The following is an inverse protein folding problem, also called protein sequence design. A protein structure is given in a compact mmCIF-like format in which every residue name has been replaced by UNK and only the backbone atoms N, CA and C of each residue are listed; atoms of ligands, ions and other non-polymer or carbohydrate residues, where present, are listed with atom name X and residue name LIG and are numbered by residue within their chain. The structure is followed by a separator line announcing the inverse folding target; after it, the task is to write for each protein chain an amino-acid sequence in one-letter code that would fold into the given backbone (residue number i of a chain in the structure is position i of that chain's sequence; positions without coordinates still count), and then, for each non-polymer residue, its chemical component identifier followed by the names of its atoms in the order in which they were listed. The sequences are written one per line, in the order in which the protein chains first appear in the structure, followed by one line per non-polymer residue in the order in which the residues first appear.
data_IF_346973626989
#
_entry.id   IF_346973626989
#
_cell.length_a   1.000
_cell.length_b   1.000
_cell.length_c   1.000
_cell.angle_alpha   90.00
_cell.angle_beta   90.00
_cell.angle_gamma   90.00
#
_symmetry.space_group_name_H-M   'P 1'
#
loop_
_entity.id
_entity.type
_entity.pdbx_description
1 polymer ?
#
# COMPACT_ATOMS: atom_id res chain seq x y z
N UNK A 1 3.62 -13.09 -0.71
CA UNK A 1 2.09 -12.18 -0.52
C UNK A 1 1.16 -13.35 0.65
N UNK A 2 0.92 -14.31 -0.14
CA UNK A 2 -0.04 -15.38 0.56
C UNK A 2 -0.10 -15.03 2.38
N UNK A 3 1.34 -15.16 3.00
CA UNK A 3 1.72 -14.85 4.35
C UNK A 3 1.26 -13.73 4.99
N UNK A 4 1.73 -12.80 3.96
CA UNK A 4 1.76 -11.43 4.45
C UNK A 4 0.25 -10.96 4.44
N UNK A 5 -0.67 -11.45 3.64
CA UNK A 5 -2.05 -10.73 3.60
C UNK A 5 -3.18 -11.49 4.32
N UNK A 6 -2.31 -12.51 5.24
CA UNK A 6 -2.99 -12.94 6.50
C UNK A 6 -3.07 -12.13 7.53
N UNK A 7 -2.25 -11.18 7.71
CA UNK A 7 -2.47 -10.05 8.32
C UNK A 7 -3.37 -9.14 8.59
N UNK A 8 -4.17 -8.97 6.96
CA UNK A 8 -5.32 -7.82 6.70
C UNK A 8 -6.14 -8.53 6.28
N UNK A 9 -6.73 -9.90 6.34
CA UNK A 9 -8.00 -10.37 6.22
C UNK A 9 -9.00 -9.78 6.93
N UNK A 10 -8.61 -9.51 8.10
CA UNK A 10 -9.83 -8.53 8.84
C UNK A 10 -9.67 -6.71 8.94
N UNK A 11 -8.95 -6.55 7.68
CA UNK A 11 -9.03 -4.89 7.52
C UNK A 11 -10.50 -5.02 6.91
N UNK A 12 -10.74 -3.26 7.55
CA UNK A 12 -12.10 -2.56 7.03
C UNK A 12 -11.44 -1.57 6.41
N UNK A 13 -10.31 -1.08 7.28
CA UNK A 13 -10.51 0.59 6.72
C UNK A 13 -8.69 0.43 6.90
N UNK A 14 -7.84 1.53 6.18
CA UNK A 14 -6.57 1.87 6.49
C UNK A 14 -6.34 3.03 5.53
N UNK A 15 -4.97 3.03 5.02
CA UNK A 15 -4.24 3.89 4.28
C UNK A 15 -2.93 3.09 3.49
N UNK A 16 -2.92 3.92 2.13
CA UNK A 16 -1.89 3.55 1.31
C UNK A 16 -1.02 4.57 1.32
N UNK A 17 0.45 4.67 1.38
CA UNK A 17 1.14 5.96 1.75
C UNK A 17 2.46 6.07 0.85
N UNK A 18 2.98 7.09 0.06
CA UNK A 18 3.46 7.01 -0.95
C UNK A 18 3.92 8.42 -1.31
N UNK A 19 5.38 8.93 -1.29
CA UNK A 19 5.26 10.28 -2.38
C UNK A 19 6.13 9.90 -3.67
N UNK A 20 6.76 11.02 -4.42
CA UNK A 20 6.78 10.88 -5.57
C UNK A 20 6.76 10.07 -6.64
N UNK A 21 7.38 9.24 -7.63
CA UNK A 21 6.90 8.37 -9.03
C UNK A 21 6.47 7.24 -8.26
N UNK A 22 5.96 6.76 -6.93
CA UNK A 22 5.42 5.64 -6.40
C UNK A 22 3.93 5.92 -6.30
N UNK A 23 3.85 7.35 -5.68
CA UNK A 23 2.67 7.59 -5.46
C UNK A 23 1.20 7.25 -6.09
N UNK A 24 1.00 7.87 -7.61
CA UNK A 24 -0.09 7.14 -8.35
C UNK A 24 -0.42 5.50 -8.08
N UNK A 25 0.89 4.83 -7.71
CA UNK A 25 0.62 3.79 -7.51
C UNK A 25 0.34 3.09 -5.93
N UNK A 26 0.24 4.35 -4.98
CA UNK A 26 -0.28 4.25 -3.70
C UNK A 26 -2.00 3.93 -3.96
N UNK A 27 -2.29 5.13 -5.15
CA UNK A 27 -3.92 5.53 -5.27
C UNK A 27 -4.41 4.15 -6.15
N UNK A 28 -3.25 3.66 -6.53
CA UNK A 28 -3.79 2.05 -7.93
C UNK A 28 -4.28 0.87 -6.67
N UNK A 29 -2.98 1.14 -5.45
CA UNK A 29 -3.23 -0.13 -4.76
C UNK A 29 -4.78 0.22 -3.57
N UNK A 30 -4.48 1.11 -3.51
CA UNK A 30 -6.20 1.66 -2.70
C UNK A 30 -7.62 1.47 -3.69
N UNK A 31 -7.65 2.02 -4.98
CA UNK A 31 -8.34 1.78 -5.72
C UNK A 31 -8.70 0.01 -5.60
N UNK A 32 -7.80 -1.10 -5.90
CA UNK A 32 -7.76 -2.04 -6.32
C UNK A 32 -8.80 -2.84 -4.95
N UNK A 33 -7.95 -2.29 -3.63
CA UNK A 33 -8.53 -3.26 -2.45
C UNK A 33 -9.76 -2.56 -2.05
N UNK A 34 -10.15 -0.83 -2.84
CA UNK A 34 -11.90 -0.81 -2.69
C UNK A 34 -12.36 -1.81 -3.95
N UNK A 35 -12.46 -1.90 -5.04
CA UNK A 35 -13.03 -2.44 -5.64
C UNK A 35 -12.85 -4.49 -6.04
N UNK A 36 -12.01 -5.13 -5.04
CA UNK A 36 -12.24 -6.03 -4.83
C UNK A 36 -11.95 -6.74 -3.44
N UNK A 37 -11.80 -6.36 -2.50
CA UNK A 37 -11.47 -6.41 -1.31
C UNK A 37 -12.94 -6.06 -0.25
N UNK A 38 -13.37 -4.85 -0.60
CA UNK A 38 -14.35 -4.14 -0.07
C UNK A 38 -13.79 -3.28 0.97
N UNK A 39 -12.54 -2.84 1.15
CA UNK A 39 -11.87 -2.47 2.71
C UNK A 39 -11.71 -1.06 2.08
N UNK A 40 -12.36 0.12 2.51
CA UNK A 40 -12.47 1.53 2.90
C UNK A 40 -10.56 1.61 3.06
N UNK A 41 -9.87 1.74 1.76
CA UNK A 41 -8.53 2.19 1.67
C UNK A 41 -8.29 3.73 1.44
N UNK A 42 -7.35 4.97 1.87
CA UNK A 42 -7.57 5.93 1.15
C UNK A 42 -5.74 6.23 0.90
N UNK A 43 -5.65 6.76 -0.36
CA UNK A 43 -4.29 6.64 -0.73
C UNK A 43 -3.89 8.32 -0.06
N UNK A 44 -2.84 7.90 -0.20
CA UNK A 44 -2.34 9.74 0.39
C UNK A 44 -0.52 9.92 -0.08
N UNK A 45 -0.86 11.00 -0.59
CA UNK A 45 1.38 11.39 -0.47
C UNK A 45 1.33 11.88 0.77
N UNK A 46 2.97 11.21 1.06
CA UNK A 46 3.31 11.08 2.44
C UNK A 46 3.65 13.02 2.71
N UNK A 47 3.80 13.64 2.12
CA UNK A 47 3.49 15.03 2.44
C UNK A 47 2.06 15.38 2.86
N UNK A 48 0.78 15.28 2.19
CA UNK A 48 -0.53 15.48 2.45
C UNK A 48 -0.59 14.93 3.41
N UNK A 49 -0.18 14.01 4.07
CA UNK A 49 -0.72 13.00 5.14
C UNK A 49 -0.50 13.56 6.62
N UNK A 50 0.35 14.22 6.74
CA UNK A 50 1.03 14.88 7.62
C UNK A 50 -0.12 16.31 8.18
N UNK A 51 -0.60 16.76 7.03
CA UNK A 51 -1.85 17.32 7.70
C UNK A 51 -3.24 17.35 7.72
N UNK A 52 -3.30 16.40 8.65
CA UNK A 52 -4.27 15.79 8.87
C UNK A 52 -5.07 14.41 9.06
N UNK A 53 -4.53 13.59 8.19
CA UNK A 53 -4.82 12.04 7.72
C UNK A 53 -4.67 11.64 8.87
N UNK A 54 -3.28 11.81 9.40
CA UNK A 54 -2.40 11.37 10.33
C UNK A 54 -2.75 11.22 11.92
N UNK A 55 -3.77 12.33 12.18
CA UNK A 55 -4.51 12.01 13.24
C UNK A 55 -5.15 11.33 13.26
N UNK A 56 -5.98 10.48 12.64
CA UNK A 56 -6.61 9.26 12.37
C UNK A 56 -5.73 7.82 12.91
N UNK A 57 -4.80 8.20 12.90
CA UNK A 57 -3.99 6.73 13.09
C UNK A 57 -3.81 5.84 14.56
N UNK A 58 -3.79 5.08 15.00
CA UNK A 58 -3.64 4.18 15.74
C UNK A 58 -2.76 3.07 16.02
N UNK A 59 -2.55 2.34 16.96
CA UNK A 59 -1.96 1.29 16.96
C UNK A 59 -2.82 0.14 15.96
N UNK A 60 -3.79 0.04 15.74
CA UNK A 60 -4.60 -0.64 14.88
C UNK A 60 -4.62 -0.74 12.89
N UNK A 61 -4.58 0.56 13.44
CA UNK A 61 -4.66 1.21 11.88
C UNK A 61 -3.70 0.72 10.82
N UNK A 62 -4.15 -0.22 9.50
CA UNK A 62 -3.81 -0.79 8.99
C UNK A 62 -2.54 0.22 7.24
N UNK A 63 -1.47 0.23 7.48
CA UNK A 63 -0.86 1.01 6.67
C UNK A 63 -0.14 0.31 5.47
N UNK A 64 -0.11 0.31 4.31
CA UNK A 64 1.12 0.25 3.43
C UNK A 64 1.96 1.46 2.84
N UNK A 65 2.93 1.50 2.91
CA UNK A 65 3.93 2.41 2.22
C UNK A 65 5.30 1.79 1.53
N UNK A 66 4.98 2.27 0.26
CA UNK A 66 5.94 2.33 -0.73
C UNK A 66 7.01 3.49 -0.34
N UNK A 67 7.95 2.54 0.09
CA UNK A 67 9.31 2.88 -0.03
C UNK A 67 10.81 2.66 -0.51
N UNK A 68 10.45 3.09 -2.22
CA UNK A 68 11.42 2.62 -2.79
C UNK A 68 12.67 3.83 -3.22
N UNK A 69 14.18 2.86 -3.32
CA UNK A 69 15.42 3.93 -3.80
C UNK A 69 14.56 5.35 -4.52
N UNK A 70 15.26 5.88 -4.49
CA UNK A 70 15.22 7.21 -5.03
C UNK A 70 15.40 8.13 -4.25
N UNK A 71 14.78 9.62 -4.75
CA UNK A 71 14.82 10.87 -4.56
C UNK A 71 13.81 10.96 -3.38
N UNK A 72 12.85 10.26 -3.39
CA UNK A 72 11.80 10.26 -2.35
C UNK A 72 11.81 9.58 -1.17
N UNK A 73 12.34 8.54 -1.18
CA UNK A 73 13.00 7.17 -0.31
C UNK A 73 12.96 7.97 1.16
N UNK A 74 13.94 8.73 1.53
CA UNK A 74 14.20 9.64 3.09
C UNK A 74 12.71 9.85 3.40
N UNK A 75 11.99 10.81 2.53
CA UNK A 75 10.58 11.13 3.25
C UNK A 75 9.67 10.31 3.45
N UNK A 76 9.72 9.09 2.66
CA UNK A 76 8.99 7.75 3.20
C UNK A 76 9.13 7.33 4.29
N UNK A 77 10.49 6.97 4.44
CA UNK A 77 10.80 6.39 5.54
C UNK A 77 10.83 7.11 6.61
N UNK A 78 11.18 8.55 7.04
CA UNK A 78 10.54 9.46 8.22
C UNK A 78 9.11 8.92 8.15
N UNK A 79 8.48 8.96 7.41
CA UNK A 79 6.87 8.53 7.77
C UNK A 79 6.83 7.20 8.37
N UNK A 80 7.78 6.57 7.87
CA UNK A 80 7.33 5.17 8.37
C UNK A 80 8.24 4.82 10.19
N UNK A 81 8.82 6.08 10.43
CA UNK A 81 9.47 5.96 11.65
C UNK A 81 8.12 6.99 12.90
N UNK A 82 7.50 7.92 11.98
CA UNK A 82 6.38 8.92 12.93
C UNK A 82 5.41 7.58 12.62
N UNK A 83 5.33 6.60 11.90
CA UNK A 83 3.84 5.93 12.19
C UNK A 83 4.35 4.94 13.37
N UNK A 84 5.50 4.46 13.23
CA UNK A 84 6.23 3.47 14.71
C UNK A 84 5.87 4.42 15.78
N UNK A 85 6.77 5.71 16.39
CA UNK A 85 6.16 6.01 16.95
C UNK A 85 4.59 6.59 17.79
N UNK A 86 3.95 6.13 17.03
CA UNK A 86 2.55 6.23 17.37
C UNK A 86 2.18 5.46 17.30
N UNK A 87 2.99 4.42 17.21
CA UNK A 87 2.58 3.27 17.46
C UNK A 87 1.48 1.81 16.62
N UNK A 88 1.86 2.68 15.24
CA UNK A 88 1.12 1.64 14.00
C UNK A 88 2.52 0.87 13.31
N UNK A 89 2.45 -0.14 12.57
CA UNK A 89 3.21 -1.01 12.06
C UNK A 89 3.02 -1.09 10.59
N UNK A 90 3.82 0.34 10.05
CA UNK A 90 3.24 0.13 8.66
C UNK A 90 4.10 -1.47 7.73
N UNK A 91 3.17 -1.73 6.92
CA UNK A 91 3.79 -2.51 6.22
C UNK A 91 4.71 -1.70 4.81
N UNK A 92 5.89 -1.76 5.01
CA UNK A 92 6.88 -1.12 4.39
C UNK A 92 7.18 -2.00 3.03
N UNK A 93 6.91 -1.38 1.86
CA UNK A 93 7.05 -2.05 0.24
C UNK A 93 8.72 -1.54 -0.18
N UNK A 94 9.86 -1.95 -0.41
CA UNK A 94 11.03 -1.07 -0.75
C UNK A 94 11.89 -2.54 -1.82
N UNK A 95 12.51 -1.55 -2.55
CA UNK A 95 13.83 -2.59 -3.29
C UNK A 95 14.90 -2.16 -2.65
N UNK A 96 15.10 -2.00 -1.44
CA UNK A 96 15.79 -1.83 -0.21
C UNK A 96 16.22 -2.70 0.24
N UNK A 97 17.21 -3.52 0.59
CA UNK A 97 17.31 -4.97 1.39
C UNK A 97 17.68 -3.98 2.95
N UNK A 98 18.41 -3.19 3.24
CA UNK A 98 19.01 -2.80 4.09
C UNK A 98 17.36 -2.49 5.11
N UNK A 99 16.40 -1.59 4.15
CA UNK A 99 15.50 -0.79 4.34
C UNK A 99 14.24 -1.93 5.11
N UNK A 100 14.69 -3.27 4.66
CA UNK A 100 13.42 -4.08 4.14
C UNK A 100 14.00 -5.04 5.36
N UNK A 101 15.07 -5.22 5.86
CA UNK A 101 15.91 -5.78 7.05
C UNK A 101 15.51 -5.02 8.41
N UNK A 102 15.69 -3.77 8.03
CA UNK A 102 15.64 -3.06 9.27
C UNK A 102 13.93 -2.71 9.63
N UNK A 103 12.72 -2.83 9.08
CA UNK A 103 11.40 -2.77 8.96
C UNK A 103 10.83 -4.14 9.61
N UNK A 104 10.31 -3.78 10.95
CA UNK A 104 9.59 -4.79 11.32
C UNK A 104 8.11 -5.78 10.26
N UNK A 105 7.86 -4.94 9.76
CA UNK A 105 7.08 -5.95 8.48
C UNK A 105 7.20 -4.81 7.33
N UNK A 106 7.81 -5.80 6.21
CA UNK A 106 8.29 -5.49 4.82
C UNK A 106 7.78 -6.08 3.91
N UNK A 107 8.16 -5.81 2.76
CA UNK A 107 7.69 -6.85 1.70
C UNK A 107 8.93 -5.89 0.77
N UNK A 108 10.29 -7.16 0.35
CA UNK A 108 11.25 -6.69 -0.60
C UNK A 108 10.76 -6.73 -1.87
N UNK A 109 10.59 -5.74 -2.91
CA UNK A 109 10.39 -5.76 -4.30
C UNK A 109 12.12 -6.33 -5.30
N UNK A 110 12.22 -6.63 -6.30
CA UNK A 110 13.61 -6.63 -6.90
C UNK A 110 13.67 -5.34 -7.49
N UNK A 111 15.23 -4.62 -6.81
CA UNK A 111 15.40 -3.60 -7.27
C UNK A 111 15.87 -3.48 -8.92
N UNK A 112 15.04 -2.26 -9.87
CA UNK A 112 14.95 -2.59 -11.05
C UNK A 112 15.95 -1.41 -11.38
N UNK A 113 16.70 -1.05 -10.45
CA UNK A 113 17.78 -0.31 -10.93
C UNK A 113 17.92 1.44 -11.50
N UNK A 114 16.42 1.93 -11.54
CA UNK A 114 16.31 2.92 -11.76
C UNK A 114 14.58 3.36 -11.01
N UNK A 115 15.01 4.62 -10.13
CA UNK A 115 13.47 4.67 -9.94
C UNK A 115 12.37 5.11 -10.88
N UNK A 116 12.36 5.41 -12.13
CA UNK A 116 11.36 5.16 -13.61
C UNK A 116 10.96 4.32 -13.80
N UNK A 117 11.64 2.87 -13.29
CA UNK A 117 10.90 1.42 -13.62
C UNK A 117 9.93 0.70 -11.71
N UNK A 118 10.48 1.39 -10.79
CA UNK A 118 10.24 1.10 -9.58
C UNK A 118 8.81 0.94 -9.82
N UNK A 119 8.00 1.95 -9.94
CA UNK A 119 6.32 2.02 -10.10
C UNK A 119 5.91 0.65 -10.38
N UNK A 120 6.84 0.48 -11.75
CA UNK A 120 5.95 -1.09 -12.43
C UNK A 120 5.83 -2.64 -11.31
N UNK A 121 6.91 -2.57 -10.62
CA UNK A 121 6.70 -3.77 -9.83
C UNK A 121 6.39 -3.08 -8.56
N UNK A 122 5.65 -2.06 -7.72
CA UNK A 122 5.05 -1.95 -7.25
C UNK A 122 3.32 -2.28 -7.65
N UNK A 123 2.90 -1.70 -9.06
CA UNK A 123 1.94 -1.97 -9.54
C UNK A 123 1.84 -3.28 -9.35
N UNK A 124 2.62 -4.02 -9.97
CA UNK A 124 2.56 -5.75 -9.85
C UNK A 124 2.60 -6.71 -8.19
N UNK A 125 2.86 -5.93 -7.33
CA UNK A 125 3.15 -6.01 -6.18
C UNK A 125 1.23 -5.40 -5.56
N UNK A 126 0.96 -4.43 -5.12
CA UNK A 126 -0.38 -3.81 -5.88
C UNK A 126 -1.25 -4.75 -5.90
N UNK A 127 -1.54 -5.01 -6.93
CA UNK A 127 -2.55 -5.86 -7.98
C UNK A 127 -2.31 -7.69 -7.31
N UNK A 128 -1.29 -8.13 -7.14
CA UNK A 128 -1.15 -9.32 -6.25
C UNK A 128 -1.35 -9.02 -4.63
N UNK A 129 -1.32 -8.42 -3.99
CA UNK A 129 -1.43 -7.79 -3.00
C UNK A 129 -3.47 -8.03 -2.72
N UNK A 130 -3.95 -7.20 -3.16
CA UNK A 130 -5.26 -7.16 -3.35
C UNK A 130 -6.19 -8.33 -4.16
N UNK A 131 -5.46 -9.18 -5.05
CA UNK A 131 -6.02 -10.40 -5.41
C UNK A 131 -5.87 -11.73 -4.43
N UNK A 132 -4.73 -11.65 -3.71
CA UNK A 132 -4.29 -12.13 -2.90
C UNK A 132 -5.56 -12.16 -1.43
N UNK A 133 -5.57 -10.82 -0.94
CA UNK A 133 -6.34 -10.25 0.37
C UNK A 133 -8.17 -10.51 -0.15
N UNK A 134 -8.38 -10.15 -1.43
CA UNK A 134 -9.64 -10.97 -1.68
C UNK A 134 -9.56 -12.05 -1.84
N UNK A 135 -9.27 -12.89 -2.10
CA UNK A 135 -9.24 -14.62 -2.19
C UNK A 135 -9.67 -15.30 -0.34
N UNK A 136 -8.81 -14.54 0.20
CA UNK A 136 -8.50 -14.56 1.82
C UNK A 136 -10.09 -14.27 2.30
N UNK A 137 -10.17 -13.18 1.85
CA UNK A 137 -12.00 -12.62 2.48
C UNK A 137 -12.93 -13.77 1.70
N UNK A 138 -12.75 -14.51 0.80
CA UNK A 138 -13.50 -15.77 0.30
C UNK A 138 -14.62 -14.55 -0.99
N UNK A 139 -13.71 -13.56 -1.24
CA UNK A 139 -14.12 -12.51 -2.76
C UNK A 139 -13.60 -13.21 -4.20
N UNK A 140 -14.27 -13.13 -5.02
CA UNK A 140 -13.89 -12.89 -6.14
C UNK A 140 -13.51 -11.94 -7.06
N UNK A 141 -12.35 -11.65 -7.45
CA UNK A 141 -12.00 -10.20 -7.79
C UNK A 141 -12.39 -9.87 -9.85
N UNK A 142 -12.89 -11.21 -9.98
CA UNK A 142 -13.84 -11.00 -11.57
C UNK A 142 -14.94 -10.57 -11.62
N UNK A 143 -15.62 -10.70 -10.67
CA UNK A 143 -16.44 -10.08 -9.82
C UNK A 143 -17.21 -8.96 -8.52
N UNK A 144 -16.41 -7.92 -9.08
CA UNK A 144 -16.75 -7.14 -7.93
C UNK A 144 -18.12 -6.73 -7.68
N UNK A 145 -18.61 -6.82 -6.68
CA UNK A 145 -20.04 -6.08 -6.46
C UNK A 145 -20.31 -4.90 -6.79
N UNK A 146 -21.42 -4.50 -7.58
CA UNK A 146 -22.19 -3.65 -8.33
C UNK A 146 -21.33 -2.71 -9.62
N UNK A 147 -20.02 -3.53 -10.12
CA UNK A 147 -18.98 -2.91 -10.88
C UNK A 147 -19.66 -3.54 -12.35
N UNK A 148 -19.25 -3.22 -13.09
CA UNK A 148 -19.46 -4.21 -14.57
C UNK A 148 -18.16 -3.80 -15.46
N UNK A 149 -17.57 -4.72 -15.94
CA UNK A 149 -16.40 -4.61 -17.05
C UNK A 149 -16.76 -3.53 -18.11
N UNK A 150 -17.33 -3.11 -18.41
CA UNK A 150 -17.71 -2.06 -19.12
C UNK A 150 -18.49 -0.77 -18.80
N UNK A 151 -17.97 0.12 -18.35
CA UNK A 151 -18.45 1.59 -17.54
C UNK A 151 -19.34 2.17 -18.75
N UNK A 152 -20.54 2.62 -18.98
CA UNK A 152 -20.68 3.22 -20.24
C UNK A 152 -21.35 4.18 -19.58
N UNK A 153 -20.35 5.67 -20.02
CA UNK A 153 -20.23 6.87 -19.32
C UNK A 153 -21.34 7.96 -20.08
N UNK A 154 -22.32 8.40 -19.67
CA UNK A 154 -23.56 9.20 -20.61
C UNK A 154 -22.89 10.73 -20.71
#
# INVERSE_FOLDING_TARGET
ISDLTDKFVNLEHGFVLSRGLTYPIALEATLKSQETCYVKMKGYSVADFYHGPLAQVDEKTAIILFAMKGASQKDNLAMADKLREIGAQPLVVTDDEEVAKAAPLSFLLPDTGSEFTSPFVCAIFAQRFAESLCGKKGLNPDQPRNLKKVTVTK
#
